data_IF_653315262394
#
_entry.id   IF_653315262394
#
_cell.length_a   1.000
_cell.length_b   1.000
_cell.length_c   1.000
_cell.angle_alpha   90.00
_cell.angle_beta   90.00
_cell.angle_gamma   90.00
#
_symmetry.space_group_name_H-M   'P 1'
#
loop_
_entity.id
_entity.type
_entity.pdbx_description
1 polymer ?
#
# COMPACT_ATOMS: atom_id res chain seq x y z
N UNK A 1 -23.94 17.71 15.92
CA UNK A 1 -23.24 16.73 15.87
C UNK A 1 -23.20 15.61 15.42
N UNK A 2 -23.10 16.05 15.56
CA UNK A 2 -22.96 15.08 15.11
C UNK A 2 -22.64 14.61 14.34
N UNK A 3 -23.08 15.13 14.03
CA UNK A 3 -22.54 14.05 14.14
C UNK A 3 -22.61 14.12 13.43
N UNK A 4 -23.14 14.85 13.45
CA UNK A 4 -22.64 14.14 12.69
C UNK A 4 -22.22 12.78 12.41
N UNK A 5 -22.39 14.24 12.46
CA UNK A 5 -21.52 13.23 12.14
C UNK A 5 -21.45 12.34 12.22
N UNK A 6 -21.93 13.29 12.27
CA UNK A 6 -21.28 12.78 12.73
C UNK A 6 -21.43 12.05 12.16
N UNK A 7 -21.47 12.43 12.20
CA UNK A 7 -20.83 11.65 11.96
C UNK A 7 -20.65 11.46 11.72
N UNK A 8 -20.79 12.03 11.66
CA UNK A 8 -19.77 11.87 11.60
C UNK A 8 -19.83 12.79 11.65
N UNK A 9 -20.17 13.75 11.27
CA UNK A 9 -19.05 13.86 11.89
C UNK A 9 -19.07 13.44 12.81
N UNK A 10 -18.97 13.22 12.76
CA UNK A 10 -18.86 12.76 13.72
C UNK A 10 -18.05 12.58 13.95
N UNK A 11 -17.81 12.76 14.13
CA UNK A 11 -16.84 12.93 14.66
C UNK A 11 -16.86 12.56 14.97
N UNK A 12 -17.50 13.47 15.44
CA UNK A 12 -16.54 13.53 15.82
C UNK A 12 -16.42 14.14 17.05
N UNK A 13 -16.48 13.94 17.16
CA UNK A 13 -15.98 15.15 18.00
C UNK A 13 -15.66 15.06 19.26
N UNK A 14 -15.30 14.05 20.45
CA UNK A 14 -14.27 13.60 20.77
C UNK A 14 -13.00 13.68 20.47
N UNK A 15 -13.21 13.18 19.16
CA UNK A 15 -12.12 13.56 18.51
C UNK A 15 -11.21 14.82 19.02
N UNK A 16 -11.92 15.82 18.63
CA UNK A 16 -11.29 17.09 19.07
C UNK A 16 -10.67 17.57 19.82
N UNK A 17 -10.39 17.07 21.01
CA UNK A 17 -10.24 17.24 22.84
C UNK A 17 -9.06 16.14 22.50
N UNK A 18 -9.20 15.22 22.06
CA UNK A 18 -7.78 14.32 21.74
C UNK A 18 -6.37 14.88 20.66
N UNK A 19 -7.11 15.60 19.53
CA UNK A 19 -6.06 16.11 18.98
C UNK A 19 -4.82 16.87 19.83
N UNK A 20 -5.29 17.33 20.10
CA UNK A 20 -3.95 18.76 21.32
C UNK A 20 -3.33 17.90 21.71
N UNK A 21 -3.59 16.26 22.16
CA UNK A 21 -2.89 16.12 22.91
C UNK A 21 -1.67 14.42 22.56
N UNK A 22 -2.38 14.35 21.52
CA UNK A 22 -1.72 13.25 20.33
C UNK A 22 -1.21 13.71 19.23
N UNK A 23 -0.44 15.01 19.01
CA UNK A 23 0.22 14.99 17.80
C UNK A 23 -0.16 15.68 17.35
N UNK A 24 -1.54 16.67 17.48
CA UNK A 24 -2.19 17.56 16.94
C UNK A 24 -2.48 17.20 15.58
N UNK A 25 -1.85 18.31 14.57
CA UNK A 25 -2.27 17.65 13.23
C UNK A 25 -2.95 16.80 12.64
N UNK A 26 -1.87 15.66 12.75
CA UNK A 26 -1.84 14.28 12.26
C UNK A 26 -2.87 13.32 12.52
N UNK A 27 -2.90 13.41 13.80
CA UNK A 27 -4.18 12.76 14.59
C UNK A 27 -5.58 13.06 14.01
N UNK A 28 -5.84 14.90 13.31
CA UNK A 28 -7.19 15.06 12.76
C UNK A 28 -7.01 14.45 11.36
N UNK A 29 -5.50 14.52 10.36
CA UNK A 29 -5.78 14.15 9.24
C UNK A 29 -5.64 12.47 9.12
N UNK A 30 -5.57 12.10 9.79
CA UNK A 30 -5.78 10.51 9.75
C UNK A 30 -7.12 9.81 9.52
N UNK A 31 -8.12 10.51 10.48
CA UNK A 31 -9.64 9.88 10.31
C UNK A 31 -10.29 10.54 9.03
N UNK A 32 -9.34 11.46 8.01
CA UNK A 32 -10.13 12.18 7.42
C UNK A 32 -9.78 11.66 5.69
N UNK A 33 -8.45 10.37 6.10
CA UNK A 33 -8.03 9.65 4.76
C UNK A 33 -9.25 8.00 4.23
N UNK A 34 -9.34 7.34 3.67
CA UNK A 34 -9.83 6.54 3.79
C UNK A 34 -9.09 6.08 2.45
N UNK A 35 -8.97 4.45 2.67
CA UNK A 35 -8.23 3.56 1.77
C UNK A 35 -9.16 2.43 1.41
N UNK A 36 -9.46 2.54 0.20
CA UNK A 36 -10.59 1.84 -0.65
C UNK A 36 -9.70 0.48 -1.29
N UNK A 37 -10.43 -0.40 -1.17
CA UNK A 37 -9.84 -1.57 -1.49
C UNK A 37 -10.34 -1.46 -2.94
N UNK A 38 -9.09 -2.15 -3.84
CA UNK A 38 -9.28 -2.03 -5.36
C UNK A 38 -9.30 -3.26 -6.11
N UNK A 39 -7.82 -4.25 -5.40
CA UNK A 39 -7.82 -5.33 -6.57
C UNK A 39 -6.60 -6.36 -5.40
N UNK A 40 -7.17 -7.59 -5.47
CA UNK A 40 -5.59 -8.77 -4.65
C UNK A 40 -5.17 -8.94 -5.98
N UNK A 41 -3.94 -9.50 -5.57
CA UNK A 41 -2.75 -9.68 -6.85
C UNK A 41 -1.91 -10.10 -5.80
N UNK A 42 -0.46 -11.06 -6.17
CA UNK A 42 0.53 -10.93 -5.87
C UNK A 42 1.74 -10.32 -6.29
N UNK A 43 3.11 -10.60 -5.70
CA UNK A 43 4.22 -10.28 -6.29
C UNK A 43 4.83 -11.22 -7.13
N UNK A 44 5.18 -10.33 -8.21
CA UNK A 44 5.74 -11.13 -9.20
C UNK A 44 7.31 -10.71 -9.09
N UNK A 45 8.08 -11.35 -9.92
CA UNK A 45 9.69 -11.59 -10.07
C UNK A 45 10.51 -11.79 -8.33
N UNK A 46 9.39 -12.12 -7.33
CA UNK A 46 10.32 -12.49 -6.05
C UNK A 46 11.48 -13.05 -6.18
N UNK A 47 11.13 -13.99 -6.99
CA UNK A 47 12.51 -14.89 -7.24
C UNK A 47 14.17 -14.22 -7.95
N UNK A 48 13.48 -13.31 -8.41
CA UNK A 48 14.63 -12.51 -9.16
C UNK A 48 15.21 -11.42 -8.52
N UNK A 49 14.60 -11.34 -6.92
CA UNK A 49 15.81 -10.16 -6.22
C UNK A 49 17.37 -10.37 -6.09
N UNK A 50 17.78 -9.41 -6.10
CA UNK A 50 19.23 -9.63 -5.43
C UNK A 50 19.65 -9.84 -4.24
N UNK A 51 18.79 -9.16 -3.14
CA UNK A 51 19.21 -9.21 -1.81
C UNK A 51 17.22 -9.96 -1.71
N UNK A 52 17.63 -10.84 -0.96
CA UNK A 52 16.32 -11.71 -0.65
C UNK A 52 16.33 -12.08 0.73
N UNK A 53 17.19 -10.93 1.79
CA UNK A 53 16.65 -10.91 2.64
C UNK A 53 15.68 -10.38 3.55
N UNK A 54 15.01 -9.26 2.51
CA UNK A 54 13.78 -8.79 2.57
C UNK A 54 12.61 -9.58 2.67
N UNK A 55 12.76 -10.95 2.09
CA UNK A 55 11.88 -11.47 2.33
C UNK A 55 11.70 -12.44 3.60
N UNK A 56 12.61 -12.28 4.65
CA UNK A 56 12.62 -12.63 6.02
C UNK A 56 11.47 -11.74 7.05
N UNK A 57 12.04 -10.76 6.53
CA UNK A 57 11.25 -9.40 7.20
C UNK A 57 9.63 -8.99 7.02
N UNK A 58 9.62 -9.26 6.00
CA UNK A 58 7.97 -9.41 5.39
C UNK A 58 7.24 -10.32 6.12
N UNK A 59 5.70 -9.12 6.52
CA UNK A 59 4.69 -10.07 7.34
C UNK A 59 3.49 -9.54 6.91
N UNK A 60 2.59 -10.75 6.94
CA UNK A 60 0.84 -10.13 6.93
C UNK A 60 1.07 -8.82 7.56
N UNK A 61 0.00 -8.13 6.78
CA UNK A 61 -0.19 -6.77 7.14
C UNK A 61 0.90 -5.34 7.00
N UNK A 62 2.30 -6.51 6.32
CA UNK A 62 2.70 -4.80 6.19
C UNK A 62 2.08 -3.98 4.98
N UNK A 63 2.61 -2.66 5.14
CA UNK A 63 2.56 -1.76 4.18
C UNK A 63 3.51 -1.52 2.99
N UNK A 64 3.06 -1.59 1.88
CA UNK A 64 3.77 -1.39 0.76
C UNK A 64 3.58 -0.30 -0.02
N UNK A 65 4.76 0.31 -1.01
CA UNK A 65 4.61 1.81 -1.24
C UNK A 65 4.44 1.53 -2.86
N UNK A 66 4.17 1.79 -3.57
CA UNK A 66 4.27 1.64 -4.90
C UNK A 66 4.85 2.62 -5.73
N UNK A 67 5.62 2.36 -6.26
CA UNK A 67 6.49 3.54 -6.96
C UNK A 67 6.67 3.01 -8.50
N UNK A 68 6.14 3.98 -9.55
CA UNK A 68 6.74 3.91 -10.85
C UNK A 68 8.20 3.67 -11.35
N UNK A 69 8.15 2.74 -12.37
CA UNK A 69 9.73 2.41 -12.73
C UNK A 69 9.69 2.88 -14.50
N UNK A 70 10.57 3.57 -14.86
CA UNK A 70 10.67 3.55 -16.06
C UNK A 70 11.63 2.67 -16.40
N UNK A 71 10.84 1.25 -17.01
CA UNK A 71 11.71 0.41 -17.44
C UNK A 71 11.62 -0.27 -19.20
N UNK A 72 12.75 -0.38 -19.60
CA UNK A 72 12.98 -0.38 -21.19
C UNK A 72 11.92 -1.49 -22.10
N UNK A 73 11.40 -2.69 -21.11
CA UNK A 73 11.12 -4.34 -20.99
C UNK A 73 9.38 -3.49 -20.62
N UNK A 74 9.09 -2.69 -20.12
CA UNK A 74 7.56 -2.74 -19.62
C UNK A 74 7.39 -1.16 -18.81
N UNK A 75 6.91 -0.75 -19.73
CA UNK A 75 6.58 0.98 -19.60
C UNK A 75 5.32 1.32 -18.59
N UNK A 76 4.83 -0.15 -18.10
CA UNK A 76 3.84 0.22 -17.32
C UNK A 76 4.29 -0.24 -15.90
N UNK A 77 5.75 -0.33 -15.45
CA UNK A 77 5.96 -1.30 -14.85
C UNK A 77 5.80 -0.62 -13.04
N UNK A 78 5.11 -1.21 -12.13
CA UNK A 78 4.88 -0.73 -10.81
C UNK A 78 6.10 -1.54 -10.02
N UNK A 79 6.60 -0.94 -9.50
CA UNK A 79 7.81 -1.35 -8.12
C UNK A 79 7.14 -1.63 -7.26
N UNK A 80 7.17 -2.62 -6.18
CA UNK A 80 7.02 -2.89 -4.61
C UNK A 80 8.14 -2.92 -3.04
N UNK A 81 8.05 -1.69 -2.87
CA UNK A 81 8.84 -1.24 -1.61
C UNK A 81 8.43 -1.45 -0.27
N UNK A 82 9.14 -1.91 0.33
CA UNK A 82 8.79 -2.00 1.88
C UNK A 82 8.69 -0.10 2.41
N UNK A 83 8.68 -0.09 3.52
CA UNK A 83 8.03 1.21 3.91
C UNK A 83 9.74 1.58 4.24
N UNK A 84 10.50 0.48 4.23
CA UNK A 84 12.00 1.26 4.38
C UNK A 84 13.04 1.20 3.01
N UNK A 85 11.70 1.49 1.97
CA UNK A 85 12.26 1.34 0.62
C UNK A 85 12.94 0.01 -0.10
N UNK A 86 12.98 -0.74 0.72
CA UNK A 86 13.74 -2.38 0.30
C UNK A 86 12.64 -2.30 -1.23
N UNK A 87 13.36 -3.25 -2.23
CA UNK A 87 12.44 -3.98 -3.30
C UNK A 87 12.31 -5.20 -3.07
N UNK A 88 10.93 -5.01 -3.31
CA UNK A 88 10.37 -6.87 -2.92
C UNK A 88 9.73 -7.57 -4.27
N UNK A 89 9.76 -6.68 -5.27
CA UNK A 89 9.37 -7.36 -6.81
C UNK A 89 8.44 -6.12 -7.13
N UNK A 90 7.44 -6.67 -8.29
CA UNK A 90 6.37 -5.82 -8.96
C UNK A 90 5.08 -6.36 -9.18
N UNK A 91 3.92 -5.35 -9.32
CA UNK A 91 2.77 -5.61 -9.70
C UNK A 91 2.94 -6.46 -10.69
N UNK A 92 2.17 -7.71 -10.60
CA UNK A 92 2.42 -8.66 -12.07
C UNK A 92 1.65 -7.48 -13.50
N UNK A 93 2.37 -8.37 -14.51
CA UNK A 93 2.43 -7.27 -15.78
C UNK A 93 0.94 -7.19 -16.58
N UNK A 94 0.01 -8.60 -15.90
CA UNK A 94 -0.71 -8.59 -16.48
C UNK A 94 -1.63 -7.79 -15.55
N UNK A 95 -1.54 -6.78 -14.58
CA UNK A 95 -2.75 -5.96 -13.63
C UNK A 95 -2.19 -4.65 -13.62
N UNK A 96 -0.76 -4.51 -14.06
CA UNK A 96 -0.51 -2.99 -13.95
C UNK A 96 -0.88 -2.25 -14.74
N UNK A 97 -1.49 -2.35 -15.86
CA UNK A 97 -1.74 -1.25 -16.94
C UNK A 97 -2.80 -0.52 -16.08
N UNK A 98 -3.99 -0.64 -15.07
CA UNK A 98 -4.61 0.19 -14.68
C UNK A 98 -4.48 0.88 -14.13
N UNK A 99 -3.36 0.38 -12.68
CA UNK A 99 -2.53 1.03 -11.97
C UNK A 99 -1.99 2.31 -12.01
N UNK A 100 -1.00 2.03 -13.21
CA UNK A 100 0.18 3.02 -13.41
C UNK A 100 -0.70 4.07 -14.58
N UNK A 101 -2.11 3.72 -15.01
CA UNK A 101 -2.31 5.34 -15.48
C UNK A 101 -3.14 5.27 -14.52
N UNK A 102 -3.70 4.82 -13.22
CA UNK A 102 -4.00 5.78 -12.23
C UNK A 102 -3.19 6.47 -11.06
N UNK A 103 -1.37 5.96 -11.16
CA UNK A 103 -0.76 6.79 -10.72
C UNK A 103 -0.25 7.88 -11.33
N UNK A 104 -0.02 7.81 -12.54
CA UNK A 104 0.12 8.98 -13.53
C UNK A 104 -0.98 9.70 -13.54
N UNK A 105 -1.89 9.49 -12.84
CA UNK A 105 -3.20 10.15 -12.75
C UNK A 105 -2.94 11.18 -12.09
N UNK A 106 -2.18 11.03 -10.54
CA UNK A 106 -1.73 11.22 -9.40
C UNK A 106 -2.68 11.02 -8.64
N UNK A 107 -2.97 9.74 -8.74
CA UNK A 107 -3.72 8.79 -7.70
C UNK A 107 -2.63 8.28 -6.63
N UNK A 108 -2.82 8.37 -5.62
CA UNK A 108 -2.12 7.62 -4.51
C UNK A 108 -2.71 6.35 -4.17
N UNK A 109 -1.82 5.40 -4.53
CA UNK A 109 -2.27 3.69 -3.95
C UNK A 109 -0.99 3.68 -3.36
N UNK A 110 -1.51 2.22 -2.35
CA UNK A 110 -0.45 1.69 -1.30
C UNK A 110 -0.91 0.24 -1.37
N UNK A 111 -0.01 -0.87 -1.06
CA UNK A 111 -0.58 -2.31 -1.28
C UNK A 111 -0.35 -2.77 0.73
N UNK A 112 -1.22 -3.75 0.81
CA UNK A 112 -0.58 -4.85 2.31
C UNK A 112 -0.43 -6.11 1.68
N UNK A 113 0.66 -6.22 2.71
CA UNK A 113 0.80 -8.08 2.13
C UNK A 113 -0.26 -8.78 3.35
N UNK A 114 -0.57 -9.51 2.63
CA UNK A 114 -2.09 -10.19 2.95
C UNK A 114 -2.17 -11.50 3.21
N UNK A 115 -1.12 -12.71 2.66
CA UNK A 115 -0.80 -13.96 2.94
C UNK A 115 0.62 -14.15 2.36
N UNK A 116 1.52 -14.94 3.09
CA UNK A 116 2.78 -15.54 2.43
C UNK A 116 2.81 -16.62 2.27
N UNK A 117 2.94 -17.17 1.66
CA UNK A 117 3.14 -18.90 1.12
C UNK A 117 4.59 -19.04 0.90
N UNK A 118 5.42 -19.79 1.97
CA UNK A 118 6.75 -20.18 1.38
C UNK A 118 7.03 -21.12 0.48
N UNK A 119 7.29 -21.13 -0.74
CA UNK A 119 7.51 -22.26 -1.70
C UNK A 119 8.95 -22.94 -1.61
N UNK A 120 9.77 -22.20 -1.30
CA UNK A 120 11.58 -22.67 -1.05
C UNK A 120 12.03 -21.71 -0.42
N UNK A 121 13.74 -22.49 -0.09
CA UNK A 121 14.26 -21.52 0.05
C UNK A 121 14.39 -19.61 -0.38
N UNK A 122 14.32 -20.34 -1.81
CA UNK A 122 14.58 -18.75 -2.75
C UNK A 122 13.27 -18.41 -3.28
N UNK A 123 11.86 -18.84 -2.49
CA UNK A 123 11.06 -18.26 -3.46
C UNK A 123 9.72 -18.35 -2.36
N UNK A 124 9.32 -16.84 -2.26
CA UNK A 124 7.66 -16.77 -1.72
C UNK A 124 6.50 -16.81 -2.42
N UNK A 125 5.80 -17.18 -2.27
CA UNK A 125 4.31 -16.32 -3.06
C UNK A 125 3.86 -15.63 -1.86
N UNK A 126 3.95 -14.27 -2.46
CA UNK A 126 3.10 -13.15 -1.43
C UNK A 126 2.38 -12.98 -1.98
N UNK A 127 0.68 -13.02 -1.31
CA UNK A 127 -0.57 -12.00 -1.94
C UNK A 127 -0.94 -10.91 -1.09
N UNK A 128 -1.14 -9.75 -2.16
CA UNK A 128 -0.69 -8.60 -1.61
C UNK A 128 -2.69 -7.90 -2.19
N UNK A 129 -3.09 -6.76 -1.56
CA UNK A 129 -3.93 -6.21 -1.41
C UNK A 129 -3.85 -4.59 -1.88
N UNK A 130 -4.27 -4.14 -3.41
CA UNK A 130 -3.96 -3.19 -3.82
C UNK A 130 -5.25 -1.84 -3.51
N UNK A 131 -4.80 -0.79 -3.08
CA UNK A 131 -6.05 0.35 -2.06
C UNK A 131 -5.79 1.56 -2.74
N UNK A 132 -6.65 2.37 -3.18
CA UNK A 132 -6.62 4.04 -3.57
C UNK A 132 -6.57 4.34 -2.22
N UNK A 133 -5.95 5.14 -1.44
CA UNK A 133 -5.58 6.54 -0.91
C UNK A 133 -6.45 7.44 -1.63
N UNK A 134 -7.67 7.68 -0.64
CA UNK A 134 -8.71 8.66 -0.64
C UNK A 134 -8.31 10.07 -0.49
N UNK A 135 -8.61 11.29 -0.36
CA UNK A 135 -8.42 12.16 1.08
C UNK A 135 -9.87 12.98 1.01
#
# INVERSE_FOLDING_TARGET
MDERTGTELTIHQQEAVALTQNGGLDSVIKPLTKEIHLFDTYVAGVSFLTDKTVLQEIKSGDRLTLQREDNKFDDKAILLLTSDGKKIGYVPEKDNAIFSRLMDAGKLLVAYVREIQKRSIDYQQISIGIYLVDF
#
